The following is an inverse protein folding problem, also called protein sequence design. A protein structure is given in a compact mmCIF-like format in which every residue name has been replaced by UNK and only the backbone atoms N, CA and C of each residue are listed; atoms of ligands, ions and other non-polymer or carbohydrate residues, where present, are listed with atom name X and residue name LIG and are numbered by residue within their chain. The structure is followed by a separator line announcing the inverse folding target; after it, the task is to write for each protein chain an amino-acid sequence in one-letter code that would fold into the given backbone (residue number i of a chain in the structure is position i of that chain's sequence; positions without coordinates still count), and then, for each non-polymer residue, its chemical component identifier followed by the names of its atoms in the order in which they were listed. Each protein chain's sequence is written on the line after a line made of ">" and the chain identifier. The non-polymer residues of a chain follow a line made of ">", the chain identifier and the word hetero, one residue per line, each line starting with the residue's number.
data_IF_154838201709
#
_entry.id   IF_154838201709
#
_cell.length_a   1.000
_cell.length_b   1.000
_cell.length_c   1.000
_cell.angle_alpha   90.00
_cell.angle_beta   90.00
_cell.angle_gamma   90.00
#
_symmetry.space_group_name_H-M   'P 1'
#
loop_
_entity.id
_entity.type
_entity.pdbx_description
1 polymer ?
#
# COMPACT_ATOMS: atom_id res chain seq x y z
N UNK A 1 4.84 -18.53 -0.79
CA UNK A 1 4.74 -17.17 -0.31
C UNK A 1 4.33 -16.10 -0.37
N UNK A 2 3.50 -15.39 -0.03
CA UNK A 2 2.66 -14.52 -0.59
C UNK A 2 3.76 -12.99 -0.86
N UNK A 3 4.16 -12.91 -2.24
CA UNK A 3 5.23 -11.85 -2.77
C UNK A 3 4.38 -10.77 -1.77
N UNK A 4 4.61 -10.11 -0.93
CA UNK A 4 4.71 -8.43 -0.61
C UNK A 4 5.35 -7.60 -1.38
N UNK A 5 4.49 -7.24 -2.40
CA UNK A 5 5.54 -6.06 -3.66
C UNK A 5 5.75 -4.62 -2.86
N UNK A 6 6.91 -4.09 -3.37
CA UNK A 6 7.31 -2.86 -2.32
C UNK A 6 6.16 -1.64 -2.80
N UNK A 7 5.52 -1.67 -3.42
CA UNK A 7 4.35 -1.09 -4.18
C UNK A 7 3.06 -0.91 -2.72
N UNK A 8 2.89 -2.17 -2.41
CA UNK A 8 1.87 -2.52 -1.20
C UNK A 8 2.38 -2.19 0.09
N UNK A 9 4.15 -2.03 0.45
CA UNK A 9 4.70 -1.24 1.46
C UNK A 9 5.06 0.30 1.34
N UNK A 10 4.93 0.42 0.55
CA UNK A 10 5.05 2.11 0.49
C UNK A 10 3.64 2.79 0.80
N UNK A 11 2.82 1.98 -0.15
CA UNK A 11 1.44 2.28 -0.07
C UNK A 11 0.97 2.37 1.55
N UNK A 12 0.82 1.22 2.46
CA UNK A 12 0.66 1.08 3.69
C UNK A 12 1.39 1.90 4.51
N UNK A 13 3.07 2.31 4.13
CA UNK A 13 3.46 3.57 5.25
C UNK A 13 3.31 4.54 4.71
N UNK A 14 3.27 5.20 3.90
CA UNK A 14 2.28 6.12 3.82
C UNK A 14 1.16 6.72 4.30
N UNK A 15 -0.05 5.86 3.88
CA UNK A 15 -1.06 5.80 5.00
C UNK A 15 -0.58 5.64 6.04
N UNK A 16 -0.13 4.98 7.11
CA UNK A 16 0.32 4.83 8.19
C UNK A 16 1.08 6.23 8.93
N UNK A 17 1.75 7.14 7.97
CA UNK A 17 2.08 8.17 7.66
C UNK A 17 1.37 9.40 8.34
N UNK A 18 0.31 9.64 7.22
CA UNK A 18 -0.95 10.36 7.46
C UNK A 18 -1.78 10.28 8.24
N UNK A 19 -1.70 8.99 8.98
CA UNK A 19 -2.57 8.62 10.30
C UNK A 19 -1.84 8.95 11.54
N UNK A 20 -0.76 9.03 11.59
CA UNK A 20 -0.08 9.81 12.61
C UNK A 20 0.30 11.48 12.52
N UNK A 21 0.04 12.09 11.17
CA UNK A 21 -0.33 13.50 11.40
C UNK A 21 -1.72 13.55 11.58
N UNK A 22 -3.00 13.14 11.00
CA UNK A 22 -4.04 13.06 11.80
C UNK A 22 -3.92 12.97 13.44
N UNK A 23 -3.37 12.32 14.21
CA UNK A 23 -3.51 12.07 15.59
C UNK A 23 -2.09 13.01 15.82
N UNK A 24 -1.37 13.71 15.60
CA UNK A 24 -0.47 14.75 15.71
C UNK A 24 -1.54 16.16 15.86
N UNK A 25 -2.38 16.45 14.79
CA UNK A 25 -3.62 17.76 14.85
C UNK A 25 -4.22 17.19 16.05
N UNK A 26 -4.59 16.48 16.51
CA UNK A 26 -5.59 16.81 17.01
C UNK A 26 -4.93 16.72 18.77
N UNK A 27 -3.66 16.05 19.18
CA UNK A 27 -2.88 16.71 20.35
C UNK A 27 -2.50 18.35 19.97
N UNK A 28 -2.54 19.09 19.02
CA UNK A 28 -1.82 20.48 19.32
C UNK A 28 -2.66 20.98 17.71
N UNK A 29 -2.66 22.20 18.02
CA UNK A 29 -3.60 23.16 16.63
C UNK A 29 -2.82 23.36 15.57
N UNK A 30 -1.47 23.92 16.15
CA UNK A 30 -0.21 23.96 15.26
C UNK A 30 -0.21 23.00 13.86
N UNK A 31 -0.79 21.47 14.40
CA UNK A 31 -0.90 20.11 13.33
C UNK A 31 -2.43 20.34 12.36
N UNK A 32 -2.96 21.20 12.83
CA UNK A 32 -4.49 21.22 11.91
C UNK A 32 -3.94 21.76 10.93
N UNK A 33 -3.18 22.54 9.91
CA UNK A 33 -2.88 22.94 8.64
C UNK A 33 -2.47 21.96 7.94
N UNK A 34 -1.57 20.73 8.75
CA UNK A 34 -1.27 19.51 8.08
C UNK A 34 -2.55 18.65 7.79
N UNK A 35 -3.41 18.84 8.19
CA UNK A 35 -5.30 17.39 8.21
C UNK A 35 -4.72 17.45 6.50
N UNK A 36 -5.05 18.40 5.90
CA UNK A 36 -5.40 18.21 4.25
C UNK A 36 -4.25 17.39 3.94
N UNK A 37 -3.04 17.80 3.99
CA UNK A 37 -1.48 16.97 3.63
C UNK A 37 -1.71 15.40 4.12
N UNK A 38 -2.13 15.64 5.45
CA UNK A 38 -2.14 13.84 6.04
C UNK A 38 -3.45 13.19 5.22
N UNK A 39 -4.37 13.95 4.50
CA UNK A 39 -5.68 12.74 4.11
C UNK A 39 -5.09 12.57 2.41
N UNK A 40 -4.21 13.39 2.03
CA UNK A 40 -3.56 13.45 0.45
C UNK A 40 -2.73 11.91 0.70
N UNK A 41 -2.12 12.32 1.87
CA UNK A 41 -0.98 10.64 2.04
C UNK A 41 -1.21 9.50 2.44
N UNK A 42 -2.84 9.97 3.27
CA UNK A 42 -4.21 8.55 3.25
C UNK A 42 -4.42 7.94 1.78
N UNK A 43 -4.75 9.00 1.26
CA UNK A 43 -5.23 8.96 -0.27
C UNK A 43 -4.70 7.96 -1.06
N UNK A 44 -3.47 8.53 -1.33
CA UNK A 44 -2.09 8.10 -2.13
C UNK A 44 -1.44 6.60 -1.69
N UNK A 45 -1.90 6.43 -0.14
CA UNK A 45 -1.41 5.15 0.26
C UNK A 45 -2.28 4.22 0.26
N UNK A 46 -3.27 4.30 0.30
CA UNK A 46 -4.52 3.02 -0.48
C UNK A 46 -4.39 3.10 -1.55
N UNK A 47 -4.09 4.04 -2.46
CA UNK A 47 -4.20 4.04 -3.93
C UNK A 47 -2.71 2.80 -4.40
N UNK A 48 -1.81 2.99 -3.83
CA UNK A 48 -0.74 2.32 -3.29
C UNK A 48 -0.63 0.97 -3.72
N UNK A 49 -1.47 0.63 -2.11
CA UNK A 49 -2.19 -0.64 -1.68
C UNK A 49 -2.70 -1.25 -2.38
N UNK A 50 -4.13 -0.95 -3.11
CA UNK A 50 -4.75 -1.23 -4.08
C UNK A 50 -4.20 -1.77 -5.75
N UNK A 51 -3.48 -0.76 -5.85
CA UNK A 51 -2.63 -1.33 -6.83
C UNK A 51 -1.75 -2.55 -6.93
N UNK A 52 -0.69 -2.01 -5.79
CA UNK A 52 0.32 -3.82 -5.72
C UNK A 52 -0.95 -4.97 -5.10
N UNK A 53 -1.70 -4.58 -4.72
CA UNK A 53 -3.01 -6.03 -4.94
C UNK A 53 -2.97 -6.20 -6.22
N UNK A 54 -3.26 -5.22 -6.93
CA UNK A 54 -4.12 -5.41 -8.13
C UNK A 54 -2.89 -5.69 -9.27
N UNK A 55 -1.27 -5.56 -9.41
CA UNK A 55 -0.71 -6.21 -9.83
C UNK A 55 -0.16 -7.45 -9.54
N UNK A 56 -0.05 -7.83 -8.13
CA UNK A 56 -0.12 -8.93 -7.83
C UNK A 56 -1.02 -9.80 -8.09
N UNK A 57 -2.25 -10.13 -8.21
CA UNK A 57 -3.26 -10.75 -8.19
C UNK A 57 -2.90 -10.72 -9.86
N UNK A 58 -3.01 -10.03 -10.76
CA UNK A 58 -2.92 -9.60 -12.41
C UNK A 58 -1.47 -10.75 -12.47
N UNK A 59 -0.57 -10.20 -12.26
CA UNK A 59 0.58 -11.84 -12.48
C UNK A 59 0.55 -12.48 -11.93
N UNK A 60 0.27 -12.92 -10.44
CA UNK A 60 -0.44 -14.52 -10.17
C UNK A 60 -1.46 -15.50 -11.27
N UNK A 61 -2.03 -14.38 -11.82
CA UNK A 61 -2.98 -15.37 -12.89
C UNK A 61 -2.91 -15.41 -14.53
N UNK A 62 -0.84 -14.35 -14.50
CA UNK A 62 -0.73 -14.59 -15.51
C UNK A 62 0.51 -15.59 -15.94
N UNK A 63 1.05 -16.29 -14.47
CA UNK A 63 1.69 -17.51 -14.76
C UNK A 63 1.21 -18.34 -14.17
N UNK A 64 0.22 -19.17 -15.51
CA UNK A 64 0.21 -20.59 -15.17
C UNK A 64 1.79 -21.22 -15.33
N UNK A 65 2.57 -21.11 -14.20
CA UNK A 65 3.51 -22.29 -14.46
C UNK A 65 3.02 -23.15 -14.10
N UNK A 66 3.21 -24.10 -14.92
CA UNK A 66 3.31 -25.06 -15.75
C UNK A 66 4.68 -25.50 -14.75
N UNK A 67 4.20 -27.03 -14.04
CA UNK A 67 5.49 -27.69 -13.52
C UNK A 67 4.30 -28.73 -13.61
N UNK A 68 3.96 -29.53 -14.76
CA UNK A 68 3.35 -30.57 -15.15
C UNK A 68 4.34 -30.78 -16.36
N UNK A 69 5.91 -31.53 -16.06
CA UNK A 69 6.25 -32.19 -17.13
C UNK A 69 7.38 -32.86 -16.40
N UNK A 70 7.86 -33.78 -15.63
CA UNK A 70 8.94 -34.97 -16.44
C UNK A 70 10.24 -34.73 -16.11
N UNK A 71 11.02 -35.01 -15.03
CA UNK A 71 11.38 -37.31 -15.59
C UNK A 71 11.61 -37.55 -14.48
N UNK A 72 11.04 -39.10 -14.40
CA UNK A 72 11.18 -39.97 -13.84
C UNK A 72 12.56 -40.94 -14.28
#
# INVERSE_FOLDING_TARGET
>A
MERINGETIAGAALALLGALFMFAAQMNTTWAAAVPAALVLIAVGIALVVLGRYTTKKSNRSHPHTEEHSHH
#
